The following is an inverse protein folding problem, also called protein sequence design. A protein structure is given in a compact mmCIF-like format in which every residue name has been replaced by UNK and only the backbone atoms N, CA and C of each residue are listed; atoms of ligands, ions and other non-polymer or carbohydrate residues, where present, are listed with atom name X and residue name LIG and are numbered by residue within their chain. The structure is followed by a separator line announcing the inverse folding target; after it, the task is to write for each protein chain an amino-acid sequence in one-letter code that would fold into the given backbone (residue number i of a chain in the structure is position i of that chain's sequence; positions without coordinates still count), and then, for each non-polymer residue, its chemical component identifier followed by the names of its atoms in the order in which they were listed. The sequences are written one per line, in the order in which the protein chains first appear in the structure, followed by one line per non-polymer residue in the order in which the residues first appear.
data_IF_965982825859
#
_entry.id   IF_965982825859
#
_cell.length_a   1.000
_cell.length_b   1.000
_cell.length_c   1.000
_cell.angle_alpha   90.00
_cell.angle_beta   90.00
_cell.angle_gamma   90.00
#
_symmetry.space_group_name_H-M   'P 1'
#
loop_
_entity.id
_entity.type
_entity.pdbx_description
1 polymer ?
#
# COMPACT_ATOMS: atom_id res chain seq x y z
N UNK A 1 5.95 -23.24 -20.31
CA UNK A 1 5.82 -24.60 -19.48
C UNK A 1 4.32 -24.05 -19.14
N UNK A 2 3.34 -24.71 -19.14
CA UNK A 2 1.76 -24.48 -18.73
C UNK A 2 1.62 -25.72 -17.31
N UNK A 3 1.24 -25.29 -15.98
CA UNK A 3 1.21 -25.51 -15.14
C UNK A 3 -0.75 -26.66 -15.04
N UNK A 4 -1.29 -27.71 -15.06
CA UNK A 4 -2.14 -28.12 -15.34
C UNK A 4 -3.01 -28.20 -14.46
N UNK A 5 -4.56 -27.47 -14.18
CA UNK A 5 -5.59 -27.61 -13.25
C UNK A 5 -5.79 -29.42 -12.96
N UNK A 6 -6.12 -29.93 -12.42
CA UNK A 6 -6.45 -31.16 -11.97
C UNK A 6 -7.51 -30.77 -10.93
N UNK A 7 -8.46 -30.82 -11.30
CA UNK A 7 -9.72 -30.69 -10.31
C UNK A 7 -9.90 -31.82 -9.25
N UNK A 8 -10.06 -30.66 -8.05
CA UNK A 8 -10.59 -31.49 -6.97
C UNK A 8 -12.12 -31.09 -6.49
N UNK A 9 -12.48 -32.54 -6.57
CA UNK A 9 -14.46 -32.99 -6.24
C UNK A 9 -15.00 -32.13 -5.53
N UNK A 10 -16.06 -31.77 -5.83
CA UNK A 10 -16.96 -31.24 -4.89
C UNK A 10 -17.41 -32.21 -3.67
N UNK A 11 -17.44 -31.67 -2.75
CA UNK A 11 -18.45 -31.65 -1.70
C UNK A 11 -18.35 -30.78 -0.45
N UNK A 12 -19.32 -30.04 -0.58
CA UNK A 12 -19.57 -29.21 0.53
C UNK A 12 -18.64 -28.57 2.02
N UNK A 13 -18.05 -26.75 1.85
CA UNK A 13 -18.69 -26.45 2.54
C UNK A 13 -18.98 -24.39 2.10
N UNK A 14 -19.96 -24.22 2.68
CA UNK A 14 -20.25 -22.91 2.28
C UNK A 14 -19.17 -21.67 2.36
N UNK A 15 -19.29 -20.60 1.35
CA UNK A 15 -18.74 -19.46 1.65
C UNK A 15 -17.72 -18.93 2.88
N UNK A 16 -16.78 -19.27 2.29
CA UNK A 16 -15.56 -18.23 3.10
C UNK A 16 -15.30 -16.99 3.39
N UNK A 17 -16.59 -16.55 4.51
CA UNK A 17 -16.66 -14.96 4.96
C UNK A 17 -15.36 -14.46 5.28
N UNK A 18 -14.40 -15.18 5.65
CA UNK A 18 -13.18 -15.12 6.39
C UNK A 18 -12.07 -14.60 5.57
N UNK A 19 -12.48 -14.68 4.00
CA UNK A 19 -11.62 -13.78 3.08
C UNK A 19 -11.15 -12.25 3.74
N UNK A 20 -10.06 -11.47 3.39
CA UNK A 20 -9.44 -10.18 3.56
C UNK A 20 -10.22 -9.21 2.17
N UNK A 21 -10.44 -8.34 2.49
CA UNK A 21 -10.81 -7.52 1.76
C UNK A 21 -9.74 -7.20 0.78
N UNK A 22 -10.19 -6.79 -0.80
CA UNK A 22 -8.60 -6.64 -1.62
C UNK A 22 -8.41 -5.47 -1.26
N UNK A 23 -8.72 -4.36 -0.78
CA UNK A 23 -8.37 -3.01 -0.18
C UNK A 23 -7.10 -3.33 1.24
N UNK A 24 -8.00 -4.54 2.29
CA UNK A 24 -6.85 -4.34 3.04
C UNK A 24 -5.70 -5.41 2.94
N UNK A 25 -6.12 -6.19 2.21
CA UNK A 25 -4.80 -6.72 1.25
C UNK A 25 -3.48 -5.81 0.54
N UNK A 26 -4.30 -5.32 -0.29
CA UNK A 26 -3.16 -4.34 -0.59
C UNK A 26 -2.49 -3.30 0.26
N UNK A 27 -3.37 -3.02 1.08
CA UNK A 27 -2.98 -2.02 2.01
C UNK A 27 -1.75 -2.73 2.58
N UNK A 28 -1.97 -3.99 3.27
CA UNK A 28 -1.06 -5.39 4.07
C UNK A 28 0.44 -5.11 3.38
N UNK A 29 -0.01 -4.99 2.16
CA UNK A 29 1.21 -5.15 1.11
C UNK A 29 2.05 -4.29 1.06
N UNK A 30 1.22 -2.93 0.83
CA UNK A 30 1.81 -1.65 0.75
C UNK A 30 2.46 -1.16 1.81
N UNK A 31 1.92 -2.10 2.89
CA UNK A 31 2.90 -1.83 4.82
C UNK A 31 4.25 -2.52 4.82
N UNK A 32 4.35 -4.08 4.00
CA UNK A 32 5.06 -4.39 3.91
C UNK A 32 6.74 -4.27 3.18
N UNK A 33 6.01 -3.39 2.11
CA UNK A 33 6.77 -2.67 1.15
C UNK A 33 7.33 -1.30 1.93
N UNK A 34 6.91 -0.56 2.58
CA UNK A 34 7.22 0.01 3.51
C UNK A 34 8.17 -0.02 4.28
N UNK A 35 7.96 -1.40 5.06
CA UNK A 35 8.47 -2.21 6.16
C UNK A 35 9.59 -2.34 5.75
N UNK A 36 9.92 -3.15 4.38
CA UNK A 36 11.16 -3.40 3.50
C UNK A 36 12.30 -2.45 3.46
N UNK A 37 11.88 -1.09 3.45
CA UNK A 37 12.54 0.05 2.68
C UNK A 37 12.72 0.51 4.70
N UNK A 38 12.02 0.96 5.59
CA UNK A 38 12.55 1.02 6.59
C UNK A 38 13.85 0.19 7.01
N UNK A 39 13.66 -1.18 7.22
CA UNK A 39 14.36 -2.19 7.52
C UNK A 39 15.85 -1.90 6.67
N UNK A 40 16.08 -1.50 5.72
CA UNK A 40 17.19 -1.16 4.81
C UNK A 40 17.72 0.13 5.32
N UNK A 41 16.93 1.53 5.72
CA UNK A 41 17.27 2.59 5.77
C UNK A 41 17.67 2.96 7.31
N UNK A 42 16.90 1.95 8.06
CA UNK A 42 16.91 2.31 9.80
C UNK A 42 18.17 1.79 9.95
N UNK A 43 19.34 2.54 11.11
CA UNK A 43 20.18 1.94 11.40
C UNK A 43 19.97 1.21 13.42
N UNK A 44 18.82 1.59 13.81
CA UNK A 44 18.29 1.58 15.11
C UNK A 44 17.39 0.20 15.16
N UNK A 45 18.36 -0.80 15.63
CA UNK A 45 17.39 -2.49 15.81
C UNK A 45 16.22 -2.11 16.75
N UNK A 46 16.17 -1.27 17.13
CA UNK A 46 14.78 -1.03 18.30
C UNK A 46 13.77 -0.32 17.38
N UNK A 47 14.05 0.21 16.32
CA UNK A 47 13.58 0.55 15.30
C UNK A 47 12.85 0.03 14.35
N UNK A 48 13.65 -0.73 13.86
CA UNK A 48 13.42 -2.28 13.34
C UNK A 48 12.67 -3.27 13.28
N UNK A 49 12.67 -3.31 14.72
CA UNK A 49 12.00 -4.41 15.72
C UNK A 49 10.80 -3.86 15.88
N UNK A 50 10.51 -2.50 16.39
CA UNK A 50 9.20 -1.80 16.55
C UNK A 50 8.33 -1.70 14.73
N UNK A 51 8.72 -1.71 13.91
CA UNK A 51 8.52 -1.50 12.67
C UNK A 51 7.84 -2.77 11.80
N UNK A 52 9.06 -3.63 12.34
CA UNK A 52 8.47 -5.29 11.75
C UNK A 52 8.36 -6.26 12.44
N UNK A 53 7.01 -6.72 11.81
CA UNK A 53 6.10 -8.04 11.96
C UNK A 53 6.66 -9.28 11.92
N UNK A 54 6.50 -10.54 13.00
CA UNK A 54 6.95 -12.05 12.64
C UNK A 54 6.29 -12.52 12.06
N UNK A 55 6.66 -13.57 11.43
CA UNK A 55 5.68 -14.72 10.56
C UNK A 55 5.44 -15.88 11.43
N UNK A 56 4.97 -15.82 13.15
CA UNK A 56 4.42 -16.73 13.58
C UNK A 56 3.30 -16.15 13.85
N UNK A 57 2.98 -14.61 13.48
CA UNK A 57 1.36 -13.74 13.93
C UNK A 57 0.86 -13.43 12.58
N UNK A 58 0.86 -13.97 11.72
CA UNK A 58 0.21 -12.74 10.23
C UNK A 58 -1.36 -12.90 10.42
N UNK A 59 -1.40 -11.73 9.78
CA UNK A 59 -3.02 -11.48 9.87
C UNK A 59 -3.44 -11.83 8.39
N UNK A 60 -4.76 -12.40 8.25
CA UNK A 60 -5.29 -12.91 7.19
C UNK A 60 -5.00 -12.52 5.84
N UNK A 61 -4.76 -10.95 5.99
CA UNK A 61 -4.44 -9.82 4.78
C UNK A 61 -3.16 -9.79 4.19
N UNK A 62 -2.14 -10.90 5.01
CA UNK A 62 -0.75 -11.08 4.65
C UNK A 62 -0.45 -11.81 3.31
N UNK A 63 -1.75 -12.65 2.71
CA UNK A 63 -1.87 -13.79 1.26
C UNK A 63 -0.61 -13.07 0.34
N UNK A 64 -0.64 -11.40 -0.16
CA UNK A 64 0.44 -11.05 -1.03
C UNK A 64 1.40 -11.09 -0.83
N UNK A 65 1.95 -11.11 0.85
CA UNK A 65 3.15 -11.41 1.25
C UNK A 65 3.53 -12.57 1.00
N UNK A 66 3.01 -13.26 1.88
CA UNK A 66 3.16 -14.75 1.80
C UNK A 66 3.51 -15.07 0.12
N UNK A 67 2.27 -14.82 -0.80
CA UNK A 67 2.91 -15.35 -2.05
C UNK A 67 4.01 -15.02 -2.47
N UNK A 68 4.57 -14.08 -2.61
CA UNK A 68 5.28 -13.41 -3.02
C UNK A 68 7.15 -13.83 -1.71
N UNK A 69 6.89 -14.11 -0.82
CA UNK A 69 8.09 -14.45 0.38
C UNK A 69 9.16 -15.05 -0.55
N UNK A 70 8.70 -16.27 -1.48
CA UNK A 70 9.92 -17.13 -2.26
C UNK A 70 10.51 -16.30 -3.10
N UNK A 71 10.34 -14.92 -3.22
CA UNK A 71 11.38 -13.83 -4.03
C UNK A 71 12.36 -13.49 -3.51
N UNK A 72 13.63 -13.58 -3.76
CA UNK A 72 14.99 -13.51 -3.03
C UNK A 72 14.65 -11.36 -2.74
N UNK A 73 14.52 -10.81 -2.15
CA UNK A 73 14.26 -9.08 -1.93
C UNK A 73 12.76 -9.10 -1.55
N UNK A 74 12.08 -9.97 -1.13
CA UNK A 74 10.84 -9.99 -1.30
C UNK A 74 10.43 -8.90 -0.03
N UNK A 75 8.81 -8.72 0.04
CA UNK A 75 8.89 -7.48 0.99
C UNK A 75 8.73 -8.11 2.48
N UNK A 76 9.12 -7.09 3.59
CA UNK A 76 9.04 -7.56 5.13
C UNK A 76 7.65 -7.72 5.57
N UNK A 77 7.02 -8.22 6.43
CA UNK A 77 6.17 -8.08 7.37
C UNK A 77 5.97 -6.97 8.09
N UNK A 78 5.14 -5.77 8.13
CA UNK A 78 4.78 -4.93 8.72
C UNK A 78 4.62 -5.40 10.25
N UNK A 79 4.89 -4.45 10.87
CA UNK A 79 4.03 -4.54 12.62
C UNK A 79 3.04 -4.13 12.94
N UNK A 80 2.07 -4.41 13.54
CA UNK A 80 0.95 -3.69 13.68
C UNK A 80 0.80 -2.44 14.24
N UNK A 81 1.38 -1.77 14.39
CA UNK A 81 2.55 -0.39 14.77
C UNK A 81 2.29 0.18 13.39
N UNK A 82 3.33 -0.07 12.68
CA UNK A 82 3.44 0.15 11.19
C UNK A 82 2.44 0.10 10.59
N UNK A 83 1.74 -1.00 10.18
CA UNK A 83 0.28 -1.02 9.56
C UNK A 83 -0.83 -0.01 10.33
N UNK A 84 -1.00 0.74 11.51
CA UNK A 84 -2.28 0.98 11.70
C UNK A 84 -1.42 2.81 11.36
N UNK A 85 0.23 2.92 11.15
CA UNK A 85 0.66 4.21 11.12
C UNK A 85 0.08 4.56 9.60
N UNK A 86 0.65 3.72 8.66
CA UNK A 86 -0.09 3.57 7.21
C UNK A 86 -1.36 3.40 7.22
N UNK A 87 -2.58 2.84 7.61
CA UNK A 87 -3.46 3.05 7.59
C UNK A 87 -4.45 4.06 7.96
N UNK A 88 -3.65 4.89 8.77
CA UNK A 88 -4.44 6.09 9.08
C UNK A 88 -3.92 7.07 8.46
N UNK A 89 -2.46 6.93 7.66
CA UNK A 89 -2.48 7.62 6.49
C UNK A 89 -3.10 7.21 5.00
N UNK A 90 -3.11 6.22 4.81
CA UNK A 90 -4.36 5.65 3.73
C UNK A 90 -5.88 6.38 3.97
N UNK A 91 -6.04 6.10 4.85
CA UNK A 91 -7.83 6.76 5.03
C UNK A 91 -7.83 8.63 4.80
N UNK A 92 -6.31 9.14 5.66
CA UNK A 92 -6.26 10.44 5.53
C UNK A 92 -6.29 10.77 4.30
N UNK A 93 -5.71 10.16 3.02
CA UNK A 93 -5.42 10.31 1.53
C UNK A 93 -6.75 9.99 1.09
N UNK A 94 -7.65 9.41 1.19
CA UNK A 94 -8.79 8.64 0.80
C UNK A 94 -10.17 9.76 1.14
N UNK A 95 -9.45 10.59 2.70
CA UNK A 95 -10.67 11.73 2.04
C UNK A 95 -10.10 13.01 2.02
N UNK A 96 -8.91 12.96 1.85
CA UNK A 96 -8.62 14.61 1.25
C UNK A 96 -8.51 14.25 -0.34
N UNK A 97 -8.56 12.91 -1.48
CA UNK A 97 -8.89 12.77 -2.82
C UNK A 97 -10.52 13.23 -2.75
N UNK A 98 -11.09 13.28 -1.68
CA UNK A 98 -12.53 13.19 -2.18
C UNK A 98 -12.83 14.64 -2.50
N UNK A 99 -12.16 15.69 -2.33
CA UNK A 99 -12.30 17.20 -2.41
C UNK A 99 -11.72 18.39 -3.23
N UNK A 100 -10.29 17.55 -3.64
CA UNK A 100 -9.71 18.87 -3.72
C UNK A 100 -8.59 18.04 -5.85
N UNK A 101 -8.01 18.99 -6.29
CA UNK A 101 -7.35 19.37 -7.39
C UNK A 101 -5.99 18.34 -6.89
N UNK A 102 -5.63 17.78 -7.78
CA UNK A 102 -4.42 16.67 -6.84
C UNK A 102 -3.06 17.57 -6.98
N UNK A 103 -3.12 18.91 -6.91
CA UNK A 103 -1.94 19.80 -7.03
C UNK A 103 -1.39 19.64 -5.74
N UNK A 104 -2.38 19.94 -4.41
CA UNK A 104 -2.83 20.01 -3.22
C UNK A 104 -2.84 18.91 -2.17
N UNK A 105 -3.12 17.91 -2.70
CA UNK A 105 -3.71 16.68 -2.39
C UNK A 105 -2.46 16.38 -1.16
N UNK A 106 -0.90 16.59 -1.51
CA UNK A 106 0.21 15.89 -0.93
C UNK A 106 0.00 16.96 0.74
N UNK A 107 -0.08 18.24 0.41
CA UNK A 107 -0.09 19.25 1.61
C UNK A 107 -1.42 18.95 2.25
N UNK A 108 -2.83 18.88 1.73
CA UNK A 108 -4.03 18.80 2.74
C UNK A 108 -3.85 17.43 3.29
N UNK A 109 -2.99 16.21 2.87
CA UNK A 109 -2.70 15.05 3.78
C UNK A 109 -2.14 15.45 4.97
N UNK A 110 -0.94 16.02 4.63
CA UNK A 110 -0.05 16.61 5.82
C UNK A 110 -0.71 17.84 6.77
N UNK A 111 -1.53 18.27 6.60
CA UNK A 111 -1.85 19.18 7.49
C UNK A 111 -3.23 18.48 8.10
N UNK A 112 -3.79 17.35 7.84
CA UNK A 112 -4.65 17.08 8.72
C UNK A 112 -4.51 15.98 9.15
N UNK A 113 -3.42 15.48 8.68
CA UNK A 113 -2.24 14.48 9.69
C UNK A 113 -1.37 15.26 11.21
N UNK A 114 -1.18 16.67 10.61
CA UNK A 114 -0.44 17.00 12.10
C UNK A 114 -1.67 17.70 12.85
N UNK A 115 -2.99 17.90 12.42
CA UNK A 115 -4.47 17.96 13.21
C UNK A 115 -4.81 17.19 14.06
N UNK A 116 -4.62 16.06 13.25
CA UNK A 116 -5.22 14.64 14.16
C UNK A 116 -4.09 13.59 15.00
N UNK A 117 -3.49 13.60 14.41
CA UNK A 117 -2.12 12.93 14.83
C UNK A 117 -2.53 11.52 13.97
N UNK A 118 -0.93 10.54 13.88
CA UNK A 118 -0.99 9.14 13.42
C UNK A 118 -0.17 8.28 14.40
N UNK A 119 -0.36 7.35 13.97
CA UNK A 119 0.04 5.71 15.07
C UNK A 119 1.42 6.28 15.08
N UNK A 120 2.64 6.42 15.96
CA UNK A 120 3.72 6.48 16.01
C UNK A 120 4.43 5.11 16.09
N UNK A 121 5.49 5.04 15.24
CA UNK A 121 6.72 4.07 14.55
C UNK A 121 8.12 4.42 15.30
N UNK A 122 8.96 3.65 15.97
CA UNK A 122 10.31 3.76 16.82
C UNK A 122 9.84 3.44 17.79
N UNK A 123 11.85 3.48 18.81
CA UNK A 123 11.69 3.64 20.19
C UNK A 123 11.82 5.11 20.40
N UNK A 124 11.97 5.65 21.67
CA UNK A 124 11.68 7.00 22.44
C UNK A 124 12.41 8.09 21.73
N UNK A 125 13.58 7.79 21.17
CA UNK A 125 14.84 8.21 20.51
C UNK A 125 14.46 9.12 19.02
N UNK A 126 13.80 7.90 18.36
CA UNK A 126 13.61 8.23 16.71
C UNK A 126 12.42 8.42 16.41
N UNK A 127 11.25 7.79 17.33
CA UNK A 127 9.61 7.96 17.22
C UNK A 127 9.43 8.66 16.20
N UNK A 128 9.61 10.28 16.13
CA UNK A 128 8.89 11.39 15.80
C UNK A 128 9.87 11.40 14.11
N UNK A 129 10.90 10.71 14.29
CA UNK A 129 12.04 11.15 13.11
C UNK A 129 11.48 9.83 11.97
N UNK A 130 11.42 8.60 12.42
CA UNK A 130 10.77 7.43 12.30
C UNK A 130 9.46 7.63 11.48
N UNK A 131 8.71 8.07 12.23
CA UNK A 131 7.00 8.61 12.09
C UNK A 131 7.39 9.12 11.19
N UNK A 132 7.58 10.20 10.64
CA UNK A 132 7.53 10.98 9.74
C UNK A 132 8.37 10.94 8.79
N UNK A 133 9.48 10.12 8.31
CA UNK A 133 10.21 9.46 7.40
C UNK A 133 9.31 8.32 6.75
N UNK A 134 8.11 7.79 7.47
CA UNK A 134 7.47 7.03 7.31
C UNK A 134 6.15 7.42 6.28
N UNK A 135 5.68 8.72 6.70
CA UNK A 135 4.94 9.39 6.26
C UNK A 135 4.99 9.81 4.83
N UNK A 136 6.18 10.57 4.96
CA UNK A 136 6.51 10.95 3.70
C UNK A 136 6.96 9.53 2.61
N UNK A 137 7.65 8.80 2.99
CA UNK A 137 7.67 7.88 2.17
C UNK A 137 6.43 7.34 1.06
N UNK A 138 5.56 7.38 2.28
CA UNK A 138 4.37 6.34 2.25
C UNK A 138 3.43 7.35 1.43
N UNK A 139 3.25 8.46 1.43
CA UNK A 139 2.58 9.26 0.83
C UNK A 139 3.19 9.65 -0.40
N UNK A 140 4.59 10.29 -0.70
CA UNK A 140 5.38 10.26 -2.02
C UNK A 140 4.77 8.61 -2.90
N UNK A 141 4.86 7.90 -2.44
CA UNK A 141 4.24 6.06 -2.71
C UNK A 141 3.24 6.06 -3.38
N UNK A 142 1.90 7.02 -2.91
CA UNK A 142 0.69 7.20 -3.12
C UNK A 142 0.91 8.07 -4.05
N UNK A 143 1.24 9.31 -4.25
CA UNK A 143 1.44 9.93 -5.13
C UNK A 143 1.79 10.32 -6.58
N UNK A 144 3.00 9.08 -6.64
CA UNK A 144 3.71 8.51 -7.47
C UNK A 144 2.42 7.50 -8.39
N UNK A 145 1.74 6.64 -7.51
CA UNK A 145 0.75 5.75 -8.27
C UNK A 145 -0.52 6.35 -8.70
N UNK A 146 -1.40 7.79 -7.99
CA UNK A 146 -2.00 8.28 -8.67
C UNK A 146 -1.51 9.16 -9.45
N UNK A 147 -0.38 9.33 -10.27
CA UNK A 147 0.35 10.42 -11.12
C UNK A 147 0.25 9.06 -12.14
N UNK A 148 0.63 8.21 -12.00
CA UNK A 148 0.73 6.89 -12.97
C UNK A 148 -0.57 6.80 -13.48
N UNK A 149 -1.69 6.31 -12.39
CA UNK A 149 -2.55 6.02 -12.88
C UNK A 149 -3.46 7.34 -13.58
N UNK A 150 -3.21 8.79 -13.70
CA UNK A 150 -3.88 9.80 -14.39
C UNK A 150 -3.09 9.54 -15.69
N UNK A 151 -1.55 9.56 -15.63
CA UNK A 151 -1.16 9.69 -16.97
C UNK A 151 -1.63 8.21 -17.90
N UNK A 152 -1.55 7.36 -17.28
CA UNK A 152 -2.52 6.34 -18.16
C UNK A 152 -3.36 6.47 -18.69
N UNK A 153 -4.84 6.63 -17.42
CA UNK A 153 -5.83 7.30 -18.81
C UNK A 153 -5.67 8.34 -19.58
N UNK A 154 -5.09 9.49 -19.04
CA UNK A 154 -5.15 10.43 -20.46
C UNK A 154 -4.58 9.50 -21.75
N UNK A 155 -3.45 9.18 -21.51
CA UNK A 155 -2.85 8.68 -22.68
C UNK A 155 -3.67 7.94 -23.59
N UNK A 156 -4.96 6.91 -22.72
CA UNK A 156 -5.84 6.04 -23.18
C UNK A 156 -6.75 7.11 -24.04
N UNK A 157 -7.16 7.92 -23.26
CA UNK A 157 -8.15 8.72 -23.64
C UNK A 157 -7.86 9.70 -25.22
N UNK A 158 -6.78 9.73 -24.96
CA UNK A 158 -5.88 10.92 -26.47
C UNK A 158 -5.99 9.52 -27.67
N UNK A 159 -5.28 8.37 -27.47
CA UNK A 159 -5.35 7.52 -27.79
C UNK A 159 -6.84 6.99 -28.81
N UNK A 160 -8.06 7.29 -28.33
CA UNK A 160 -9.19 6.60 -28.35
C UNK A 160 -9.46 8.05 -29.33
N UNK A 161 -9.74 8.73 -29.07
CA UNK A 161 -9.79 10.20 -29.70
C UNK A 161 -9.20 10.15 -30.90
N UNK A 162 -7.91 10.02 -31.08
CA UNK A 162 -7.28 9.72 -32.46
C UNK A 162 -7.83 8.63 -33.60
N UNK A 163 -8.27 7.58 -32.75
CA UNK A 163 -8.95 6.36 -33.43
C UNK A 163 -10.39 6.78 -34.18
N UNK A 164 -11.20 7.76 -33.11
CA UNK A 164 -12.12 7.83 -33.41
C UNK A 164 -11.84 9.28 -35.09
N UNK A 165 -11.12 10.51 -34.78
CA UNK A 165 -10.92 11.18 -35.87
C UNK A 165 -10.44 10.18 -36.84
N UNK A 166 -9.70 9.22 -37.12
CA UNK A 166 -9.24 8.11 -37.97
C UNK A 166 -10.52 7.81 -38.90
N UNK A 167 -11.65 6.95 -38.04
CA UNK A 167 -12.67 6.36 -38.61
C UNK A 167 -13.91 7.31 -39.00
N UNK A 168 -13.85 8.66 -39.05
CA UNK A 168 -14.54 9.76 -39.75
C UNK A 168 -13.81 9.61 -41.16
N UNK A 169 -12.90 9.74 -41.40
CA UNK A 169 -12.11 10.08 -42.48
C UNK A 169 -12.53 9.31 -43.80
N UNK A 170 -12.70 7.97 -43.25
CA UNK A 170 -13.17 6.72 -43.96
C UNK A 170 -14.82 6.61 -44.54
#
# INVERSE_FOLDING_TARGET
MSIPFHALSSDADDHEYNAPSPEATALYYLAGYVAFKLKKTTRCEVCKEDALGRRDSLSKEAILVIEREYVCGSLAYPSEKLLACVSTVERTIKHASKGTCFGDLFWDVLDALVKRGTNIVGCSEHANQLTAQTIHFYLTTRMHFFARAKCLENSSAVRAQRERKKAKLV
#
